data_IF_498101560786
#
_entry.id   IF_498101560786
#
_cell.length_a   1.000
_cell.length_b   1.000
_cell.length_c   1.000
_cell.angle_alpha   90.00
_cell.angle_beta   90.00
_cell.angle_gamma   90.00
#
_symmetry.space_group_name_H-M   'P 1'
#
loop_
_entity.id
_entity.type
_entity.pdbx_description
1 polymer ?
#
# COMPACT_ATOMS: atom_id res chain seq x y z
N UNK A 1 -7.73 -38.47 35.81
CA UNK A 1 -6.56 -39.48 34.50
C UNK A 1 -6.67 -38.63 33.37
N UNK A 2 -6.63 -37.51 32.90
CA UNK A 2 -7.60 -36.81 31.77
C UNK A 2 -6.38 -36.40 30.97
N UNK A 3 -5.28 -36.87 30.35
CA UNK A 3 -4.31 -36.28 29.64
C UNK A 3 -4.30 -37.18 28.69
N UNK A 4 -4.20 -36.95 27.07
CA UNK A 4 -3.72 -37.24 25.87
C UNK A 4 -4.52 -37.58 24.74
N UNK A 5 -6.21 -37.04 24.63
CA UNK A 5 -6.61 -37.26 23.51
C UNK A 5 -7.28 -35.79 22.83
N UNK A 6 -6.81 -34.66 22.90
CA UNK A 6 -7.28 -33.52 22.18
C UNK A 6 -5.55 -32.56 21.64
N UNK A 7 -5.66 -33.30 20.63
CA UNK A 7 -4.28 -32.57 20.11
C UNK A 7 -4.81 -32.71 18.53
N UNK A 8 -5.59 -32.59 18.42
CA UNK A 8 -6.20 -32.11 16.94
C UNK A 8 -7.87 -31.84 16.22
N UNK A 9 -7.51 -29.83 16.79
CA UNK A 9 -8.56 -29.20 16.46
C UNK A 9 -8.17 -27.93 16.50
N UNK A 10 -7.14 -27.52 16.98
CA UNK A 10 -7.05 -25.90 16.46
C UNK A 10 -5.82 -25.82 15.61
N UNK A 11 -5.57 -26.27 15.25
CA UNK A 11 -5.06 -25.99 13.00
C UNK A 11 -5.69 -25.14 12.65
N UNK A 12 -6.97 -23.69 13.49
CA UNK A 12 -7.00 -23.19 12.72
C UNK A 12 -6.60 -22.67 11.76
N UNK A 13 -6.73 -23.35 10.51
CA UNK A 13 -6.58 -22.47 9.14
C UNK A 13 -6.74 -21.36 9.56
N UNK A 14 -5.78 -19.82 9.82
CA UNK A 14 -6.23 -18.90 9.47
C UNK A 14 -6.05 -18.71 8.18
N UNK A 15 -7.50 -18.98 7.83
CA UNK A 15 -7.76 -18.47 6.50
C UNK A 15 -8.24 -16.77 6.92
N UNK A 16 -6.94 -16.35 6.70
CA UNK A 16 -6.88 -14.93 6.56
C UNK A 16 -8.02 -14.53 5.58
N UNK A 17 -8.93 -14.03 5.86
CA UNK A 17 -10.22 -13.59 5.02
C UNK A 17 -9.60 -12.27 5.27
N UNK A 18 -8.57 -11.60 4.40
CA UNK A 18 -8.20 -10.45 3.56
C UNK A 18 -9.69 -10.03 2.98
N UNK A 19 -10.43 -10.09 3.18
CA UNK A 19 -11.69 -8.94 2.23
C UNK A 19 -11.37 -7.81 2.50
N UNK A 20 -10.14 -7.20 2.15
CA UNK A 20 -9.96 -6.18 1.82
C UNK A 20 -10.83 -5.74 0.50
N UNK A 21 -11.74 -4.62 0.60
CA UNK A 21 -12.42 -3.95 -0.70
C UNK A 21 -11.58 -3.72 -1.02
N UNK A 22 -11.48 -3.30 -2.26
CA UNK A 22 -10.55 -2.66 -3.72
C UNK A 22 -10.74 -1.30 -3.09
N UNK A 23 -11.71 -0.75 -2.63
CA UNK A 23 -11.92 0.49 -2.58
C UNK A 23 -10.86 1.18 -1.34
N UNK A 24 -9.93 0.49 -0.07
CA UNK A 24 -9.57 0.62 0.77
C UNK A 24 -8.09 0.82 0.07
N UNK A 25 -7.63 0.03 -0.82
CA UNK A 25 -6.36 0.02 -1.45
C UNK A 25 -6.28 1.45 -2.18
N UNK A 26 -7.57 1.29 -3.28
CA UNK A 26 -7.31 3.03 -4.03
C UNK A 26 -7.34 4.17 -3.19
N UNK A 27 -8.19 4.00 -1.84
CA UNK A 27 -8.19 5.09 -1.08
C UNK A 27 -6.99 5.10 -0.39
N UNK A 28 -5.90 4.18 -0.39
CA UNK A 28 -4.88 4.27 0.60
C UNK A 28 -4.00 5.00 -0.70
N UNK A 29 -4.06 4.42 -1.66
CA UNK A 29 -3.63 5.18 -3.49
C UNK A 29 -3.46 7.18 -2.74
N UNK A 30 -4.97 7.20 -3.14
CA UNK A 30 -5.57 8.70 -3.41
C UNK A 30 -4.65 9.70 -1.64
N UNK A 31 -4.70 8.75 -0.93
CA UNK A 31 -4.17 9.48 0.32
C UNK A 31 -2.55 9.93 0.57
N UNK A 32 -1.77 8.62 -0.18
CA UNK A 32 -0.57 9.14 -0.63
C UNK A 32 0.41 10.09 -1.12
N UNK A 33 -0.89 9.95 -2.31
CA UNK A 33 -0.69 11.31 -3.62
C UNK A 33 -1.27 12.42 -3.21
N UNK A 34 -2.02 12.75 -2.35
CA UNK A 34 -2.41 14.07 -1.47
C UNK A 34 -1.37 14.40 -0.91
N UNK A 35 -1.23 13.52 -0.44
CA UNK A 35 0.22 13.74 0.90
C UNK A 35 1.69 14.51 -0.24
N UNK A 36 1.96 13.35 -1.12
CA UNK A 36 2.75 13.64 -1.97
C UNK A 36 2.84 15.24 -2.34
N UNK A 37 1.25 15.48 -2.91
CA UNK A 37 1.12 16.98 -3.22
C UNK A 37 1.33 17.74 -2.33
N UNK A 38 0.88 17.48 -1.10
CA UNK A 38 1.37 18.84 -0.13
C UNK A 38 2.23 18.55 0.26
N UNK A 39 3.01 18.10 0.31
CA UNK A 39 5.00 17.86 0.65
C UNK A 39 5.61 18.72 -0.41
N UNK A 40 4.79 18.49 -1.77
CA UNK A 40 5.77 19.62 -2.57
C UNK A 40 5.36 21.12 -2.69
N UNK A 41 3.82 21.25 -1.90
CA UNK A 41 3.40 22.47 -1.89
C UNK A 41 4.09 23.24 -0.68
N UNK A 42 4.38 22.44 0.29
CA UNK A 42 4.90 23.05 1.35
C UNK A 42 6.88 23.55 1.21
N UNK A 43 7.43 22.45 0.16
CA UNK A 43 8.93 22.84 -0.36
C UNK A 43 8.62 23.72 -1.30
N UNK A 44 7.98 24.08 -2.10
CA UNK A 44 7.61 25.62 -2.76
C UNK A 44 7.20 26.68 -2.06
N UNK A 45 6.95 26.47 -0.79
CA UNK A 45 7.05 27.67 0.19
C UNK A 45 8.22 28.13 0.55
N UNK A 46 9.24 26.65 0.99
CA UNK A 46 9.91 26.98 1.88
C UNK A 46 11.18 27.56 0.77
N UNK A 47 11.48 26.94 -0.21
CA UNK A 47 11.94 27.63 -1.55
C UNK A 47 12.11 29.11 -1.64
N UNK A 48 10.59 29.40 -1.65
CA UNK A 48 10.77 30.80 -1.90
C UNK A 48 11.01 31.68 -1.04
N UNK A 49 10.81 31.34 0.52
CA UNK A 49 10.85 32.12 1.61
C UNK A 49 12.36 31.97 1.79
N UNK A 50 13.05 31.13 1.28
CA UNK A 50 14.95 30.87 1.12
C UNK A 50 15.00 31.63 0.32
N UNK A 51 14.55 31.82 -0.89
CA UNK A 51 15.11 32.84 -2.08
C UNK A 51 15.20 34.29 -1.53
N UNK A 52 13.73 34.71 -1.02
CA UNK A 52 13.53 35.74 -0.35
C UNK A 52 14.58 36.45 0.75
N UNK A 53 14.68 35.92 1.31
CA UNK A 53 15.70 35.35 2.77
C UNK A 53 17.35 35.95 2.04
N UNK A 54 17.33 35.42 1.18
CA UNK A 54 18.96 35.16 0.37
C UNK A 54 19.09 36.73 -0.04
N UNK A 55 17.79 37.18 -0.34
CA UNK A 55 18.48 38.85 -1.12
C UNK A 55 18.33 39.60 0.07
N UNK A 56 17.94 40.22 0.88
CA UNK A 56 18.01 40.70 2.17
C UNK A 56 18.69 40.60 3.18
N UNK A 57 18.84 39.24 3.91
CA UNK A 57 19.10 38.60 4.90
C UNK A 57 20.63 38.11 5.06
N UNK A 58 21.83 39.11 5.91
CA UNK A 58 23.18 39.20 5.07
C UNK A 58 23.63 38.84 6.53
N UNK A 59 24.96 38.10 6.62
CA UNK A 59 25.70 37.92 8.12
C UNK A 59 25.44 36.28 8.18
N UNK A 60 25.96 36.19 9.94
CA UNK A 60 26.40 34.84 10.27
C UNK A 60 25.14 34.12 10.71
N UNK A 61 24.14 34.81 10.62
CA UNK A 61 22.95 34.01 11.21
C UNK A 61 21.92 33.94 10.24
N UNK A 62 22.01 34.19 9.16
CA UNK A 62 21.81 34.35 7.83
C UNK A 62 22.16 32.58 7.27
N UNK A 63 23.65 32.55 7.41
CA UNK A 63 24.20 31.28 6.50
C UNK A 63 23.65 30.20 7.91
N UNK A 64 23.69 30.51 9.21
CA UNK A 64 23.22 29.07 9.89
C UNK A 64 22.22 29.06 9.66
N UNK A 65 21.15 30.14 9.11
CA UNK A 65 19.33 29.65 8.77
C UNK A 65 19.66 28.56 7.54
N UNK A 66 19.86 29.03 6.54
CA UNK A 66 20.73 28.54 5.37
C UNK A 66 21.37 27.25 5.75
N UNK A 67 22.38 26.84 6.24
CA UNK A 67 22.69 25.41 6.84
C UNK A 67 21.33 24.58 7.11
N UNK A 68 20.79 25.14 7.99
CA UNK A 68 20.14 24.13 8.84
C UNK A 68 18.56 24.00 7.61
N UNK A 69 18.46 24.84 6.58
CA UNK A 69 17.18 24.61 6.03
C UNK A 69 17.64 23.52 4.37
N UNK A 70 19.20 23.25 4.57
CA UNK A 70 19.90 22.29 3.41
C UNK A 70 19.94 21.03 4.07
N UNK A 71 19.64 20.98 5.43
CA UNK A 71 19.50 19.63 6.58
C UNK A 71 17.81 19.01 6.08
N UNK A 72 17.10 20.23 6.55
CA UNK A 72 15.63 19.97 6.06
C UNK A 72 15.55 19.31 5.03
N UNK A 73 15.96 20.45 3.71
CA UNK A 73 15.76 19.60 2.56
C UNK A 73 16.27 18.34 2.02
N UNK A 74 17.00 17.55 2.95
CA UNK A 74 17.58 16.23 2.93
C UNK A 74 16.56 15.97 3.30
N UNK A 75 15.96 16.12 4.84
CA UNK A 75 15.04 14.70 5.26
C UNK A 75 13.63 15.27 4.64
N UNK A 76 13.33 16.43 3.95
CA UNK A 76 12.36 16.15 3.06
C UNK A 76 12.39 15.33 1.96
N UNK A 77 13.36 15.40 1.32
CA UNK A 77 13.85 14.62 0.29
C UNK A 77 13.43 12.90 0.82
N UNK A 78 14.08 12.61 1.81
CA UNK A 78 14.09 11.17 2.22
C UNK A 78 12.44 10.93 2.80
N UNK A 79 11.81 11.58 3.16
CA UNK A 79 9.97 11.37 3.23
C UNK A 79 9.50 11.57 1.73
N UNK A 80 9.64 11.95 0.97
CA UNK A 80 9.30 12.11 -0.25
C UNK A 80 9.52 10.65 -0.81
N UNK A 81 10.73 10.23 -0.68
CA UNK A 81 11.55 8.87 -1.18
C UNK A 81 10.28 8.00 -0.73
N UNK A 82 10.25 7.89 1.01
CA UNK A 82 9.20 7.08 1.65
C UNK A 82 7.96 6.94 1.08
N UNK A 83 7.38 7.80 0.95
CA UNK A 83 6.11 8.39 0.19
C UNK A 83 6.29 7.33 -0.77
N UNK A 84 6.95 7.67 -2.08
CA UNK A 84 7.41 6.76 -3.09
C UNK A 84 6.85 5.16 -2.82
N UNK A 85 8.07 4.48 -2.15
CA UNK A 85 8.30 3.87 -1.39
C UNK A 85 7.11 2.61 -0.95
N UNK A 86 5.90 3.41 0.07
CA UNK A 86 5.25 2.92 0.02
C UNK A 86 3.68 2.86 -0.77
N UNK A 87 3.86 3.79 -1.57
CA UNK A 87 2.71 3.83 -2.52
C UNK A 87 3.03 2.62 -3.55
N UNK A 88 4.35 2.20 -4.11
CA UNK A 88 4.57 1.67 -5.19
C UNK A 88 4.46 -0.31 -3.99
N UNK A 89 4.32 -0.25 -2.99
CA UNK A 89 4.49 -1.48 -2.37
C UNK A 89 2.68 -1.51 -2.35
N UNK A 90 2.31 -0.53 -2.33
CA UNK A 90 0.53 -0.73 -2.17
C UNK A 90 0.62 -1.09 -3.76
N UNK A 91 0.46 -0.55 -4.66
CA UNK A 91 0.06 -1.47 -5.93
C UNK A 91 0.50 -2.25 -6.09
N UNK A 92 1.50 -2.62 -6.15
CA UNK A 92 2.31 -3.90 -5.89
C UNK A 92 1.35 -5.34 -5.43
N UNK A 93 1.06 -4.94 -4.26
CA UNK A 93 0.03 -5.39 -3.11
C UNK A 93 -1.39 -5.54 -3.70
N UNK A 94 -1.51 -5.05 -4.71
CA UNK A 94 -2.82 -4.15 -5.16
C UNK A 94 -2.97 -5.30 -6.75
N UNK A 95 -1.74 -5.52 -7.08
CA UNK A 95 -1.67 -5.89 -8.44
C UNK A 95 -1.63 -7.22 -8.12
N UNK A 96 -1.05 -7.57 -7.52
CA UNK A 96 -0.59 -9.24 -6.55
C UNK A 96 -1.88 -9.81 -6.82
N UNK A 97 -2.72 -8.92 -5.36
CA UNK A 97 -4.13 -9.93 -4.65
C UNK A 97 -5.34 -9.77 -6.12
N UNK A 98 -4.88 -8.75 -7.48
CA UNK A 98 -6.20 -8.94 -8.10
C UNK A 98 -5.85 -10.25 -8.93
N UNK A 99 -4.12 -10.61 -9.43
CA UNK A 99 -3.74 -11.33 -10.02
C UNK A 99 -4.55 -12.91 -8.96
N UNK A 100 -4.23 -13.00 -7.93
CA UNK A 100 -4.32 -14.39 -6.95
C UNK A 100 -6.26 -14.57 -7.12
N UNK A 101 -7.09 -13.32 -7.17
CA UNK A 101 -8.47 -13.36 -7.02
C UNK A 101 -8.87 -13.98 -8.55
N UNK A 102 -8.18 -13.24 -9.52
CA UNK A 102 -8.67 -14.46 -11.10
C UNK A 102 -8.36 -15.72 -11.20
N UNK A 103 -7.06 -16.09 -10.50
CA UNK A 103 -6.27 -17.70 -10.46
C UNK A 103 -7.68 -18.29 -9.60
N UNK A 104 -7.73 -17.45 -8.84
CA UNK A 104 -8.86 -18.51 -7.35
C UNK A 104 -10.15 -18.35 -7.80
N UNK A 105 -10.67 -17.91 -8.93
CA UNK A 105 -12.39 -17.30 -9.30
C UNK A 105 -12.15 -18.77 -10.44
N UNK A 106 -10.83 -18.50 -11.78
CA UNK A 106 -10.82 -19.53 -12.82
C UNK A 106 -10.35 -20.54 -12.32
N UNK A 107 -9.73 -21.16 -10.94
CA UNK A 107 -9.84 -22.67 -9.88
C UNK A 107 -11.13 -22.58 -9.88
N UNK A 108 -12.17 -21.97 -9.34
CA UNK A 108 -13.46 -21.94 -8.52
C UNK A 108 -13.96 -22.41 -9.99
N UNK A 109 -14.00 -21.85 -10.75
CA UNK A 109 -14.99 -21.89 -12.14
C UNK A 109 -14.96 -23.32 -12.81
N UNK A 110 -13.27 -23.23 -12.84
CA UNK A 110 -13.23 -24.99 -13.57
C UNK A 110 -13.59 -26.34 -12.63
N UNK A 111 -13.60 -26.03 -11.26
CA UNK A 111 -13.71 -26.90 -10.09
C UNK A 111 -15.32 -27.26 -10.24
N UNK A 112 -15.85 -26.21 -10.25
CA UNK A 112 -17.24 -26.33 -10.18
C UNK A 112 -17.85 -26.74 -11.51
N UNK A 113 -17.56 -26.06 -12.76
CA UNK A 113 -17.75 -26.26 -13.77
C UNK A 113 -17.28 -27.26 -15.00
N UNK A 114 -16.19 -27.88 -14.19
CA UNK A 114 -16.13 -29.51 -14.72
C UNK A 114 -16.58 -30.69 -14.60
N UNK A 115 -17.72 -30.89 -15.25
CA UNK A 115 -18.05 -32.31 -15.30
C UNK A 115 -19.40 -32.92 -14.54
N UNK A 116 -20.12 -32.02 -13.81
CA UNK A 116 -21.42 -32.28 -13.78
C UNK A 116 -22.80 -32.04 -14.07
N UNK A 117 -22.54 -31.45 -15.61
CA UNK A 117 -24.07 -31.03 -16.08
C UNK A 117 -24.38 -32.30 -16.73
N UNK A 118 -23.86 -33.66 -17.22
CA UNK A 118 -24.11 -34.44 -18.54
C UNK A 118 -23.95 -36.06 -17.74
N UNK A 119 -23.97 -36.04 -16.50
CA UNK A 119 -24.12 -37.43 -15.38
C UNK A 119 -25.93 -37.58 -14.85
N UNK A 120 -26.31 -36.86 -14.85
CA UNK A 120 -27.72 -36.84 -13.84
C UNK A 120 -28.51 -36.92 -15.52
N UNK A 121 -28.81 -36.33 -16.58
CA UNK A 121 -29.25 -37.10 -17.45
C UNK A 121 -29.34 -38.14 -17.97
N UNK A 122 -28.02 -38.89 -18.30
CA UNK A 122 -27.90 -40.18 -18.42
C UNK A 122 -27.87 -41.33 -16.93
N UNK A 123 -28.79 -40.81 -16.08
CA UNK A 123 -29.07 -41.51 -14.67
C UNK A 123 -30.80 -41.42 -14.89
N UNK A 124 -31.11 -41.35 -15.75
CA UNK A 124 -32.89 -40.56 -15.87
C UNK A 124 -33.37 -40.87 -17.09
N UNK A 125 -32.49 -41.52 -17.86
CA UNK A 125 -32.97 -42.14 -19.08
C UNK A 125 -32.72 -43.68 -19.62
#
# INVERSE_FOLDING_TARGET
MKVRETLRKDERLMTMHFQKSDSGMKGGISAIEDCESSCKTIHSGVTSVRSDLKADWQGAASQTFLNQLELWEADYLQVLKMLTEIKDLVRDSDNTMNTAEDDINLTAVTAFGGNEGNRIFDALA
#
